data_IF_259608508504
#
_entry.id   IF_259608508504
#
_cell.length_a   1.000
_cell.length_b   1.000
_cell.length_c   1.000
_cell.angle_alpha   90.00
_cell.angle_beta   90.00
_cell.angle_gamma   90.00
#
_symmetry.space_group_name_H-M   'P 1'
#
loop_
_entity.id
_entity.type
_entity.pdbx_description
1 polymer ?
#
# COMPACT_ATOMS: atom_id res chain seq x y z
N UNK A 1 -5.28 12.97 -12.10
CA UNK A 1 -4.14 13.47 -11.67
C UNK A 1 -4.12 14.38 -10.86
N UNK A 2 -5.24 14.87 -10.34
CA UNK A 2 -5.10 15.56 -8.92
C UNK A 2 -5.17 14.27 -8.17
N UNK A 3 -5.82 13.83 -8.10
CA UNK A 3 -5.21 12.10 -7.02
C UNK A 3 -4.15 11.75 -6.92
N UNK A 4 -3.47 11.39 -7.73
CA UNK A 4 -2.39 10.90 -7.89
C UNK A 4 -0.86 11.67 -7.23
N UNK A 5 -1.24 13.37 -7.74
CA UNK A 5 -0.36 13.77 -7.01
C UNK A 5 -0.66 14.51 -5.31
N UNK A 6 -1.65 14.13 -4.72
CA UNK A 6 -2.18 13.77 -3.82
C UNK A 6 -2.03 12.63 -2.84
N UNK A 7 -1.94 11.94 -3.29
CA UNK A 7 -1.18 10.55 -3.05
C UNK A 7 0.30 10.53 -3.24
N UNK A 8 1.28 11.04 -4.03
CA UNK A 8 2.84 11.19 -3.89
C UNK A 8 2.95 12.31 -2.54
N UNK A 9 2.38 13.20 -2.64
CA UNK A 9 3.05 13.86 -1.89
C UNK A 9 2.19 13.90 -0.57
N UNK A 10 1.62 12.48 0.00
CA UNK A 10 1.20 12.26 1.34
C UNK A 10 2.46 11.32 1.50
N UNK A 11 3.19 10.12 0.69
CA UNK A 11 3.78 9.10 0.36
C UNK A 11 4.93 10.12 0.98
N UNK A 12 5.27 11.17 0.32
CA UNK A 12 6.65 11.66 0.23
C UNK A 12 6.97 12.18 1.88
N UNK A 13 6.16 12.61 2.52
CA UNK A 13 5.42 13.39 3.99
C UNK A 13 6.00 11.78 4.89
N UNK A 14 5.47 11.13 4.38
CA UNK A 14 5.62 9.90 5.42
C UNK A 14 7.08 9.21 4.92
N UNK A 15 7.31 9.21 3.74
CA UNK A 15 8.86 8.97 3.88
C UNK A 15 9.59 9.71 4.63
N UNK A 16 9.79 11.26 5.22
CA UNK A 16 10.15 12.09 5.29
C UNK A 16 10.39 12.14 7.04
N UNK A 17 9.64 10.96 7.39
CA UNK A 17 9.21 10.69 8.93
C UNK A 17 10.14 9.26 9.06
N UNK A 18 9.72 8.29 7.62
CA UNK A 18 10.18 7.07 8.38
C UNK A 18 11.23 6.68 8.01
N UNK A 19 11.71 7.23 6.86
CA UNK A 19 13.29 7.28 6.62
C UNK A 19 14.71 7.07 7.52
N UNK A 20 13.87 7.77 9.00
CA UNK A 20 14.81 7.92 10.21
C UNK A 20 14.55 6.47 10.92
N UNK A 21 14.17 5.66 10.58
CA UNK A 21 13.74 4.52 11.50
C UNK A 21 14.75 3.73 11.12
N UNK A 22 15.42 3.14 11.58
CA UNK A 22 16.68 2.38 11.06
C UNK A 22 15.86 1.19 10.53
N UNK A 23 16.68 1.02 9.22
CA UNK A 23 15.95 -0.30 8.31
C UNK A 23 14.71 -0.32 7.14
N UNK A 24 14.49 1.29 7.73
CA UNK A 24 12.76 1.45 7.62
C UNK A 24 12.59 0.43 6.17
N UNK A 25 13.14 0.55 5.36
CA UNK A 25 12.92 0.02 3.89
C UNK A 25 12.42 -1.32 4.00
N UNK A 26 12.93 -2.17 5.38
CA UNK A 26 12.44 -3.52 5.50
C UNK A 26 11.18 -3.74 6.02
N UNK A 27 10.90 -2.44 6.66
CA UNK A 27 9.11 -2.23 7.16
C UNK A 27 8.13 -2.00 6.61
N UNK A 28 8.60 -0.59 5.58
CA UNK A 28 7.63 0.11 4.82
C UNK A 28 7.78 0.05 2.84
N UNK A 29 7.31 0.05 1.80
CA UNK A 29 7.36 0.60 0.72
C UNK A 29 6.68 1.93 0.55
N UNK A 30 7.98 2.69 0.15
CA UNK A 30 8.10 4.15 0.18
C UNK A 30 8.62 4.61 -1.14
N UNK A 31 9.09 3.63 -1.77
CA UNK A 31 9.79 3.88 -3.44
C UNK A 31 9.22 4.14 -4.19
N UNK A 32 7.96 4.75 -3.90
CA UNK A 32 6.84 4.60 -5.45
C UNK A 32 7.31 6.33 -6.20
N UNK A 33 7.32 6.08 -7.59
CA UNK A 33 7.51 7.11 -8.54
C UNK A 33 6.26 7.54 -9.07
N UNK A 34 6.08 8.46 -9.78
CA UNK A 34 5.14 8.78 -10.29
C UNK A 34 5.26 9.20 -12.07
N UNK A 35 4.92 8.90 -12.93
CA UNK A 35 4.86 8.58 -14.30
C UNK A 35 3.76 9.14 -15.15
N UNK A 36 3.59 9.35 -16.18
CA UNK A 36 2.76 9.46 -17.61
C UNK A 36 2.68 8.30 -18.00
N UNK A 37 1.85 7.35 -18.61
CA UNK A 37 1.73 6.08 -19.30
C UNK A 37 2.69 6.67 -20.90
N UNK A 38 3.31 5.48 -21.28
CA UNK A 38 3.57 5.60 -22.90
C UNK A 38 2.16 4.62 -23.38
N UNK A 39 2.28 4.63 -24.74
CA UNK A 39 1.46 3.99 -25.46
C UNK A 39 1.17 2.51 -25.21
N UNK A 40 0.27 1.96 -24.70
CA UNK A 40 -0.06 0.42 -24.45
C UNK A 40 0.04 -0.18 -25.92
N UNK A 41 0.62 -1.42 -25.95
CA UNK A 41 0.82 -2.48 -27.14
C UNK A 41 -0.43 -3.34 -26.64
N UNK A 42 -0.86 -3.60 -28.36
CA UNK A 42 -2.03 -4.55 -28.10
C UNK A 42 -1.72 -6.06 -26.70
N UNK A 43 -0.85 -6.35 -26.24
CA UNK A 43 -0.24 -7.06 -25.12
C UNK A 43 -0.43 -6.60 -24.00
N UNK A 44 -0.76 -5.45 -23.69
CA UNK A 44 -0.99 -4.83 -22.28
C UNK A 44 -2.59 -4.42 -22.26
N UNK A 45 -3.58 -4.60 -23.50
CA UNK A 45 -4.58 -3.94 -23.56
C UNK A 45 -5.79 -5.34 -23.27
N UNK A 46 -4.50 -6.36 -23.49
CA UNK A 46 -5.00 -7.88 -23.01
C UNK A 46 -6.00 -7.91 -22.03
N UNK A 47 -7.36 -7.94 -21.57
CA UNK A 47 -8.16 -7.60 -20.62
C UNK A 47 -8.23 -6.85 -19.99
N UNK A 48 -7.64 -5.68 -20.84
CA UNK A 48 -7.90 -4.66 -19.91
C UNK A 48 -8.78 -3.69 -19.08
N UNK A 49 -10.22 -3.69 -19.68
CA UNK A 49 -11.43 -4.02 -18.90
C UNK A 49 -11.64 -4.67 -17.64
N UNK A 50 -10.76 -5.97 -17.79
CA UNK A 50 -11.06 -6.24 -15.98
C UNK A 50 -10.10 -6.31 -15.27
N UNK A 51 -8.57 -5.92 -15.75
CA UNK A 51 -8.02 -5.36 -14.87
C UNK A 51 -7.83 -4.46 -14.42
N UNK A 52 -8.00 -3.54 -15.22
CA UNK A 52 -7.82 -1.32 -14.74
C UNK A 52 -9.19 -1.45 -14.72
N UNK A 53 -10.45 -2.51 -14.25
CA UNK A 53 -11.66 -1.78 -13.85
C UNK A 53 -12.27 -0.41 -13.52
N UNK A 54 -11.50 -0.55 -12.68
CA UNK A 54 -12.21 1.03 -11.88
C UNK A 54 -12.05 3.03 -12.97
N UNK A 55 -11.31 1.97 -13.73
CA UNK A 55 -11.05 2.90 -14.82
C UNK A 55 -12.42 2.93 -15.99
N UNK A 56 -13.25 2.22 -15.87
CA UNK A 56 -14.26 1.82 -17.17
C UNK A 56 -15.18 3.07 -16.68
N UNK A 57 -15.25 3.31 -15.07
CA UNK A 57 -16.41 4.16 -14.38
C UNK A 57 -15.93 5.80 -14.84
N UNK A 58 -14.50 5.72 -15.43
CA UNK A 58 -14.57 7.10 -15.80
C UNK A 58 -14.47 6.97 -17.45
N UNK A 59 -14.93 6.21 -18.42
CA UNK A 59 -15.43 6.22 -19.28
C UNK A 59 -13.59 6.17 -20.23
N UNK A 60 -12.96 5.39 -19.50
CA UNK A 60 -11.65 4.40 -19.85
C UNK A 60 -11.67 3.17 -19.80
N UNK A 61 -11.33 2.75 -21.12
CA UNK A 61 -11.70 1.34 -21.62
C UNK A 61 -10.42 0.73 -22.58
N UNK A 62 -10.36 -0.39 -22.94
CA UNK A 62 -9.52 -1.30 -24.25
C UNK A 62 -9.24 -0.27 -25.22
N UNK A 63 -10.80 0.24 -26.04
CA UNK A 63 -10.85 0.83 -27.26
C UNK A 63 -10.43 2.14 -27.45
N UNK A 64 -10.18 2.74 -26.49
CA UNK A 64 -10.24 4.13 -26.12
C UNK A 64 -8.54 4.91 -25.29
N UNK A 65 -8.29 4.01 -24.56
CA UNK A 65 -7.01 3.90 -23.35
C UNK A 65 -6.07 4.86 -23.74
N UNK A 66 -5.45 4.29 -25.13
CA UNK A 66 -4.45 5.16 -25.74
C UNK A 66 -4.48 6.40 -26.61
N UNK A 67 -6.11 6.73 -26.60
CA UNK A 67 -6.10 8.01 -26.81
C UNK A 67 -6.66 8.98 -25.82
N UNK A 68 -6.17 8.58 -24.74
CA UNK A 68 -6.43 9.35 -23.09
C UNK A 68 -5.56 8.99 -22.06
N UNK A 69 -4.43 8.61 -22.37
CA UNK A 69 -2.43 8.60 -21.75
C UNK A 69 -2.65 9.83 -21.25
N UNK A 70 -2.91 11.15 -21.46
CA UNK A 70 -2.42 12.73 -20.84
C UNK A 70 -3.27 12.91 -19.92
N UNK A 71 -5.03 11.99 -19.62
CA UNK A 71 -5.37 12.15 -18.33
C UNK A 71 -5.10 11.14 -17.38
N UNK A 72 -4.24 10.37 -17.65
CA UNK A 72 -3.72 8.71 -16.81
C UNK A 72 -2.26 9.48 -16.02
N UNK A 73 -2.10 8.63 -15.04
CA UNK A 73 -0.46 8.76 -14.24
C UNK A 73 -1.10 7.15 -13.34
N UNK A 74 0.35 6.84 -13.74
CA UNK A 74 0.44 5.93 -13.03
C UNK A 74 1.68 5.89 -11.68
N UNK A 75 1.12 4.61 -10.92
CA UNK A 75 2.13 5.09 -10.05
C UNK A 75 3.01 3.94 -9.72
N UNK A 76 4.23 4.27 -10.04
CA UNK A 76 4.97 2.88 -9.74
C UNK A 76 5.96 2.34 -8.41
N UNK A 77 5.90 1.14 -8.09
CA UNK A 77 6.27 0.86 -6.80
C UNK A 77 7.29 -0.81 -7.21
N UNK A 78 8.09 -0.59 -6.64
CA UNK A 78 8.66 -1.95 -6.10
C UNK A 78 8.12 -3.37 -6.06
N UNK A 79 8.02 -4.67 -6.45
CA UNK A 79 7.62 -5.87 -6.14
C UNK A 79 8.22 -6.07 -4.79
N UNK A 80 6.66 -6.23 -4.17
CA UNK A 80 7.34 -6.29 -2.40
C UNK A 80 6.37 -7.65 -1.90
N UNK A 81 6.34 -9.01 -3.21
CA UNK A 81 5.91 -10.30 -2.75
C UNK A 81 4.59 -10.40 -3.09
N UNK A 82 4.21 -10.70 -2.24
CA UNK A 82 2.75 -11.23 -1.95
C UNK A 82 2.01 -10.76 -0.91
N UNK A 83 0.84 -10.90 -0.82
CA UNK A 83 -0.20 -9.97 0.38
C UNK A 83 -0.11 -11.57 1.47
N UNK A 84 -0.17 -10.61 2.66
CA UNK A 84 -0.36 -11.55 3.95
C UNK A 84 -1.63 -12.78 3.47
N UNK A 85 -2.27 -12.36 3.36
CA UNK A 85 -3.90 -13.07 2.85
C UNK A 85 -3.71 -13.95 1.77
N UNK A 86 -2.62 -14.40 1.09
CA UNK A 86 -2.87 -15.02 0.10
C UNK A 86 -1.53 -15.87 0.05
N UNK A 87 -0.51 -14.93 0.74
CA UNK A 87 0.58 -15.99 1.33
C UNK A 87 -0.06 -17.15 2.41
N UNK A 88 -1.49 -16.75 3.53
CA UNK A 88 -1.75 -17.76 3.99
C UNK A 88 -2.55 -19.13 3.37
N UNK A 89 -2.89 -18.44 2.32
CA UNK A 89 -3.49 -18.92 1.90
C UNK A 89 -3.39 -20.34 0.93
N UNK A 90 -1.81 -19.84 0.51
CA UNK A 90 -1.09 -20.59 -0.84
C UNK A 90 -0.91 -22.15 -0.75
N UNK A 91 -1.13 -22.61 0.24
CA UNK A 91 -1.11 -24.06 0.06
C UNK A 91 -2.29 -24.70 1.07
N UNK A 92 -3.61 -24.45 1.04
CA UNK A 92 -4.00 -25.44 2.15
C UNK A 92 -4.62 -24.63 3.29
N UNK A 93 -4.50 -25.87 4.30
CA UNK A 93 -4.60 -26.28 5.30
C UNK A 93 -3.07 -25.70 6.07
N UNK A 94 -3.05 -24.61 7.10
CA UNK A 94 -2.05 -23.75 7.81
C UNK A 94 -1.45 -24.75 8.34
N UNK A 95 -0.05 -25.58 8.47
CA UNK A 95 0.52 -25.74 8.83
C UNK A 95 1.22 -25.35 10.65
N UNK A 96 1.55 -26.23 11.51
CA UNK A 96 2.31 -25.61 12.59
C UNK A 96 3.01 -25.02 12.56
N UNK A 97 4.07 -25.61 10.85
CA UNK A 97 5.52 -24.45 11.11
C UNK A 97 5.08 -22.83 10.45
N UNK A 98 4.22 -23.16 9.80
CA UNK A 98 3.66 -21.87 9.04
C UNK A 98 2.70 -21.20 10.44
N UNK A 99 2.60 -21.73 10.82
CA UNK A 99 1.82 -20.66 12.24
C UNK A 99 2.89 -20.24 12.87
N UNK A 100 4.06 -20.55 13.19
CA UNK A 100 5.19 -20.33 13.64
C UNK A 100 5.84 -18.91 12.83
N UNK A 101 6.26 -19.21 11.94
CA UNK A 101 6.15 -17.89 10.86
C UNK A 101 5.81 -17.37 10.70
N UNK A 102 4.62 -17.42 10.80
CA UNK A 102 3.35 -16.09 10.94
C UNK A 102 3.18 -15.41 12.02
N UNK A 103 3.78 -15.93 13.21
CA UNK A 103 3.76 -15.09 14.78
C UNK A 103 5.14 -14.57 14.75
N UNK A 104 5.89 -15.14 14.10
CA UNK A 104 7.03 -14.23 14.19
C UNK A 104 7.50 -13.28 13.20
N UNK A 105 6.73 -13.36 12.34
CA UNK A 105 6.69 -12.09 11.08
C UNK A 105 5.90 -11.21 11.74
N UNK A 106 4.94 -11.46 12.13
CA UNK A 106 3.50 -10.19 12.80
C UNK A 106 4.17 -9.66 14.41
N UNK A 107 5.16 -10.33 14.97
CA UNK A 107 6.01 -9.81 16.07
C UNK A 107 6.91 -8.79 15.74
N UNK A 108 7.79 -9.20 14.59
CA UNK A 108 8.78 -8.43 14.27
C UNK A 108 8.12 -7.25 13.71
N UNK A 109 7.32 -7.36 12.55
CA UNK A 109 6.42 -6.44 11.94
C UNK A 109 5.68 -5.59 13.49
N UNK A 110 5.04 -5.56 14.21
CA UNK A 110 4.68 -4.92 15.10
C UNK A 110 5.90 -4.65 15.74
N UNK A 111 6.61 -5.14 16.56
CA UNK A 111 7.98 -4.44 17.02
C UNK A 111 9.07 -3.34 16.45
N UNK A 112 9.07 -3.63 14.92
CA UNK A 112 10.00 -3.21 14.26
C UNK A 112 9.79 -2.42 12.94
N UNK A 113 8.44 -2.42 12.92
CA UNK A 113 7.48 -1.59 11.80
C UNK A 113 6.96 -0.62 12.27
N UNK A 114 5.44 -1.38 13.36
CA UNK A 114 4.27 -0.81 13.38
C UNK A 114 4.24 0.80 14.49
N UNK A 115 4.98 -0.52 15.98
CA UNK A 115 5.88 0.74 16.85
C UNK A 115 6.33 1.73 16.38
N UNK A 116 7.53 1.63 15.68
CA UNK A 116 8.56 3.16 15.88
C UNK A 116 7.93 3.67 14.95
N UNK A 117 6.79 3.45 13.97
CA UNK A 117 6.04 4.63 12.65
C UNK A 117 5.11 5.41 13.04
N UNK A 118 4.33 4.62 14.76
CA UNK A 118 3.11 4.97 15.14
C UNK A 118 4.50 6.37 15.97
N UNK A 119 5.61 5.93 17.23
CA UNK A 119 6.44 6.66 17.46
C UNK A 119 7.00 8.11 17.08
N UNK A 120 6.94 7.64 15.90
CA UNK A 120 7.49 8.51 14.49
C UNK A 120 6.17 9.80 14.27
N UNK A 121 5.38 9.54 14.51
CA UNK A 121 3.94 10.16 14.31
C UNK A 121 3.10 9.82 13.11
N UNK A 122 3.43 8.20 12.29
CA UNK A 122 3.06 8.57 11.31
C UNK A 122 1.46 6.95 11.83
N UNK A 123 0.80 7.25 11.19
CA UNK A 123 -0.50 6.64 11.65
C UNK A 123 -1.25 5.62 10.06
N UNK A 124 -0.95 4.51 9.86
CA UNK A 124 -1.15 3.99 8.75
C UNK A 124 -2.85 3.92 8.45
N UNK A 125 -3.72 3.59 9.60
CA UNK A 125 -5.41 3.83 8.93
C UNK A 125 -6.06 2.79 8.55
N UNK A 126 -5.01 1.57 7.85
CA UNK A 126 -5.61 0.70 6.64
C UNK A 126 -5.11 -0.82 7.02
N UNK A 127 -4.16 -0.55 8.15
CA UNK A 127 -3.27 -2.05 8.50
C UNK A 127 -3.35 -3.22 8.26
N UNK A 128 -4.34 -4.40 7.05
CA UNK A 128 -4.73 -5.14 7.32
C UNK A 128 -4.08 -6.62 6.56
N UNK A 129 -4.20 -7.90 6.26
CA UNK A 129 -3.69 -8.80 5.80
C UNK A 129 -2.93 -8.38 4.04
N UNK A 130 -4.45 -7.76 3.41
CA UNK A 130 -3.77 -7.49 2.59
C UNK A 130 -2.84 -6.30 1.54
N UNK A 131 -2.56 -5.61 3.07
CA UNK A 131 -1.86 -4.24 2.83
C UNK A 131 -0.45 -4.70 3.88
N UNK A 132 0.03 -6.31 4.12
CA UNK A 132 1.21 -6.34 4.17
C UNK A 132 1.44 -7.39 3.37
N UNK A 133 2.66 -7.08 2.86
CA UNK A 133 3.68 -7.75 1.94
C UNK A 133 4.18 -9.32 1.99
N UNK A 134 4.54 -10.06 1.83
CA UNK A 134 5.68 -11.17 2.45
C UNK A 134 6.48 -11.21 1.17
N UNK A 135 8.19 -10.92 1.54
CA UNK A 135 8.67 -11.22 0.28
C UNK A 135 9.63 -12.68 0.50
N UNK A 136 10.15 -12.63 -0.52
CA UNK A 136 10.83 -14.64 -0.84
C UNK A 136 11.78 -14.58 0.51
N UNK A 137 11.84 -13.69 1.21
CA UNK A 137 13.40 -13.58 2.42
C UNK A 137 12.13 -13.72 3.90
N UNK A 138 10.55 -13.89 3.53
CA UNK A 138 9.99 -13.87 5.05
C UNK A 138 10.13 -12.66 5.88
N UNK A 139 10.45 -11.07 4.62
CA UNK A 139 10.31 -9.96 5.24
C UNK A 139 9.15 -9.15 5.16
N UNK A 140 8.62 -8.94 6.01
CA UNK A 140 7.11 -8.03 6.17
C UNK A 140 7.25 -6.71 5.76
N UNK A 141 6.38 -6.30 4.88
CA UNK A 141 6.36 -4.92 4.36
C UNK A 141 5.34 -4.25 4.38
N UNK A 142 4.82 -2.98 4.94
CA UNK A 142 3.55 -2.29 5.02
C UNK A 142 3.50 -1.58 3.69
N UNK A 143 2.21 -1.67 2.43
CA UNK A 143 1.81 -0.98 1.67
C UNK A 143 0.71 -0.09 1.71
N UNK A 144 0.24 0.67 1.05
CA UNK A 144 -0.74 1.17 0.55
C UNK A 144 -1.13 2.42 1.54
N UNK A 145 -0.46 3.62 1.54
CA UNK A 145 -0.82 4.54 2.23
C UNK A 145 -1.36 5.75 1.82
N UNK A 146 -2.70 5.16 1.11
CA UNK A 146 -3.45 6.11 0.73
C UNK A 146 -4.46 6.68 1.69
N UNK A 147 -4.30 5.97 2.90
CA UNK A 147 -5.42 6.39 4.20
C UNK A 147 -4.33 6.73 5.05
N UNK A 148 -3.48 6.59 4.96
CA UNK A 148 -2.16 6.90 6.43
C UNK A 148 -2.32 8.90 6.70
N UNK A 149 -1.41 8.94 7.34
CA UNK A 149 -1.52 10.39 7.50
C UNK A 149 -0.32 10.22 9.11
N UNK A 150 0.15 12.05 8.93
CA UNK A 150 1.05 12.56 10.00
C UNK A 150 0.60 13.59 11.05
N UNK A 151 1.06 12.87 12.67
CA UNK A 151 0.68 13.47 13.83
C UNK A 151 1.36 14.93 13.17
N UNK A 152 0.30 16.02 13.35
CA UNK A 152 0.95 17.42 13.87
C UNK A 152 0.81 18.16 15.08
N UNK A 153 1.95 18.49 16.06
CA UNK A 153 1.23 19.36 17.23
C UNK A 153 0.90 17.75 18.10
N UNK A 154 0.93 16.93 18.37
CA UNK A 154 0.54 16.09 19.13
C UNK A 154 -0.83 15.36 18.79
N UNK A 155 -1.64 16.11 17.85
CA UNK A 155 -3.20 15.77 16.90
C UNK A 155 -2.72 15.15 15.97
N UNK A 156 -4.52 14.37 16.09
CA UNK A 156 -4.21 13.63 14.47
C UNK A 156 -5.09 14.66 13.56
N UNK A 157 -4.51 14.37 12.17
CA UNK A 157 -5.38 15.28 11.23
C UNK A 157 -6.76 14.98 11.32
N UNK A 158 -7.49 16.07 10.95
CA UNK A 158 -8.93 16.07 10.66
C UNK A 158 -9.44 15.13 9.94
N UNK A 159 -8.29 15.35 8.65
CA UNK A 159 -8.86 14.57 7.05
C UNK A 159 -8.68 13.04 7.60
N UNK A 160 -7.62 12.39 8.98
CA UNK A 160 -7.73 11.50 9.28
C UNK A 160 -9.07 11.04 10.41
N UNK A 161 -9.45 11.82 11.19
CA UNK A 161 -10.72 11.50 12.10
C UNK A 161 -11.82 11.77 11.51
N UNK A 162 -12.12 12.56 10.44
CA UNK A 162 -13.26 12.28 9.52
C UNK A 162 -13.58 11.47 8.63
N UNK A 163 -12.25 10.54 8.42
CA UNK A 163 -12.92 9.45 7.46
C UNK A 163 -13.86 8.14 8.11
N UNK A 164 -14.50 7.50 7.11
CA UNK A 164 -15.52 6.55 7.28
C UNK A 164 -15.18 5.68 8.48
N UNK A 165 -15.33 5.33 9.42
CA UNK A 165 -15.23 3.52 9.82
C UNK A 165 -15.30 2.51 8.73
N UNK A 166 -14.03 2.19 9.36
CA UNK A 166 -13.83 0.86 7.91
C UNK A 166 -14.06 -0.39 8.62
N UNK A 167 -14.32 -1.21 8.42
CA UNK A 167 -13.79 -2.94 9.33
C UNK A 167 -13.22 -3.23 9.80
N UNK A 168 -12.30 -3.03 9.45
CA UNK A 168 -10.70 -3.31 9.55
C UNK A 168 -10.08 -2.08 10.78
N UNK A 169 -10.69 -1.46 11.01
CA UNK A 169 -9.90 -0.13 11.99
C UNK A 169 -10.23 -0.94 13.17
N UNK A 170 -8.78 -0.77 14.18
CA UNK A 170 -9.42 -1.23 15.76
C UNK A 170 -9.68 -0.45 16.48
N UNK A 171 -10.79 -1.18 17.57
CA UNK A 171 -11.67 -0.26 18.26
C UNK A 171 -10.94 0.32 19.18
N UNK A 172 -9.64 0.58 19.18
CA UNK A 172 -8.87 1.27 20.24
C UNK A 172 -8.27 2.39 19.64
N UNK A 173 -8.74 3.08 17.96
CA UNK A 173 -8.13 3.91 17.32
C UNK A 173 -8.86 5.23 18.05
#
# INVERSE_FOLDING_TARGET
EKHGKQEMNEIERIKAKLEKIKNYQKYYLLDVTMCNPDKLTHEDMKHFDKKCYALTRHNINEKNVNNRLDRLTILNMPNAGIDLKDWLVEKGKISRDKMFLLNDLVVNLIKFGVRPMNEAGVIHNDLKDRNIMVDSNMDARIIDWGLSGVVKDGKIPVEIMNRPLQFNTPFSS
#
